data_IF_143045064598
#
_entry.id   IF_143045064598
#
_cell.length_a   1.000
_cell.length_b   1.000
_cell.length_c   1.000
_cell.angle_alpha   90.00
_cell.angle_beta   90.00
_cell.angle_gamma   90.00
#
_symmetry.space_group_name_H-M   'P 1'
#
loop_
_entity.id
_entity.type
_entity.pdbx_description
1 polymer ?
#
# COMPACT_ATOMS: atom_id res chain seq x y z
N UNK A 1 22.96 -4.94 24.74
CA UNK A 1 23.17 -4.87 22.94
C UNK A 1 22.35 -4.67 21.88
N UNK A 2 22.50 -4.24 21.32
CA UNK A 2 21.73 -3.36 20.24
C UNK A 2 20.92 -4.44 19.58
N UNK A 3 19.63 -4.40 19.85
CA UNK A 3 19.00 -4.92 18.30
C UNK A 3 18.37 -4.40 17.58
N UNK A 4 19.52 -4.50 16.46
CA UNK A 4 19.01 -3.46 15.44
C UNK A 4 19.35 -5.03 14.55
N UNK A 5 18.27 -5.14 13.49
CA UNK A 5 18.77 -5.77 12.13
C UNK A 5 17.73 -7.46 11.98
N UNK A 6 16.76 -7.45 11.82
CA UNK A 6 15.84 -8.64 11.32
C UNK A 6 15.06 -7.93 10.56
N UNK A 7 15.46 -7.22 9.49
CA UNK A 7 14.45 -6.68 8.92
C UNK A 7 15.10 -7.59 7.13
N UNK A 8 15.58 -8.32 7.11
CA UNK A 8 15.88 -9.22 5.44
C UNK A 8 14.67 -10.07 5.23
N UNK A 9 13.70 -9.93 4.77
CA UNK A 9 12.82 -10.37 3.52
C UNK A 9 12.39 -10.22 2.42
N UNK A 10 13.47 -9.97 1.05
CA UNK A 10 13.29 -9.65 -0.44
C UNK A 10 13.19 -8.50 -0.84
N UNK A 11 14.07 -7.57 -1.16
CA UNK A 11 13.86 -6.73 -2.24
C UNK A 11 13.17 -7.17 -3.21
N UNK A 12 13.10 -8.25 -4.43
CA UNK A 12 13.04 -8.04 -5.29
C UNK A 12 11.59 -8.84 -5.95
N UNK A 13 10.72 -9.09 -5.23
CA UNK A 13 8.71 -8.99 -4.98
C UNK A 13 8.49 -7.61 -5.14
N UNK A 14 8.89 -6.46 -4.07
CA UNK A 14 8.65 -5.21 -4.14
C UNK A 14 9.24 -4.44 -5.06
N UNK A 15 10.12 -4.71 -6.08
CA UNK A 15 10.36 -4.15 -7.71
C UNK A 15 9.22 -4.26 -8.79
N UNK A 16 9.31 -5.79 -8.69
CA UNK A 16 8.41 -5.92 -10.04
C UNK A 16 6.43 -5.12 -9.77
N UNK A 17 6.32 -5.68 -8.60
CA UNK A 17 5.16 -5.14 -7.94
C UNK A 17 4.82 -3.37 -8.45
N UNK A 18 6.15 -2.83 -7.79
CA UNK A 18 5.95 -1.31 -7.96
C UNK A 18 5.98 -0.84 -9.54
N UNK A 19 6.18 -1.36 -9.87
CA UNK A 19 6.40 -1.00 -11.84
C UNK A 19 5.16 -1.27 -12.56
N UNK A 20 4.13 -2.67 -11.57
CA UNK A 20 3.25 -2.84 -12.32
C UNK A 20 2.09 -1.89 -11.97
N UNK A 21 2.45 -1.59 -10.81
CA UNK A 21 1.25 -0.21 -10.36
C UNK A 21 1.42 1.01 -10.46
N UNK A 22 2.39 1.55 -10.95
CA UNK A 22 3.13 2.87 -11.65
C UNK A 22 2.59 2.80 -13.01
N UNK A 23 2.82 1.88 -13.71
CA UNK A 23 1.93 1.45 -15.03
C UNK A 23 0.31 1.51 -15.57
N UNK A 24 0.03 0.85 -14.11
CA UNK A 24 -2.11 1.11 -14.01
C UNK A 24 -2.13 2.68 -13.92
N UNK A 25 -1.27 2.62 -13.36
CA UNK A 25 -1.81 4.70 -12.88
C UNK A 25 -1.05 4.89 -14.36
N UNK A 26 -0.50 5.39 -14.88
CA UNK A 26 -0.15 5.13 -16.32
C UNK A 26 -1.39 4.89 -16.75
N UNK A 27 -1.37 4.31 -17.64
CA UNK A 27 -3.31 3.84 -18.24
C UNK A 27 -4.07 4.85 -17.53
N UNK A 28 -4.58 4.71 -16.38
CA UNK A 28 -5.41 5.05 -16.07
C UNK A 28 -5.40 6.66 -16.28
N UNK A 29 -4.02 7.12 -16.08
CA UNK A 29 -3.80 8.64 -16.52
C UNK A 29 -4.42 9.05 -17.91
N UNK A 30 -3.88 8.14 -19.01
CA UNK A 30 -3.89 8.19 -20.14
C UNK A 30 -5.49 8.36 -20.35
N UNK A 31 -6.24 7.41 -19.97
CA UNK A 31 -7.57 7.44 -20.30
C UNK A 31 -8.30 8.28 -19.93
N UNK A 32 -7.88 8.57 -18.64
CA UNK A 32 -8.60 9.87 -17.88
C UNK A 32 -8.51 11.40 -18.94
N UNK A 33 -7.37 11.87 -19.58
CA UNK A 33 -6.98 12.73 -20.43
C UNK A 33 -7.89 12.56 -21.54
N UNK A 34 -7.56 11.13 -22.22
CA UNK A 34 -8.54 10.84 -23.69
C UNK A 34 -9.81 11.26 -23.09
N UNK A 35 -10.76 10.57 -21.78
CA UNK A 35 -12.11 11.12 -22.07
C UNK A 35 -12.27 12.48 -22.03
N UNK A 36 -11.68 13.41 -20.95
CA UNK A 36 -11.54 14.29 -20.82
C UNK A 36 -11.18 15.64 -22.04
N UNK A 37 -10.85 14.99 -22.80
CA UNK A 37 -10.43 15.55 -24.25
C UNK A 37 -11.87 15.46 -25.50
N UNK A 38 -12.49 13.96 -25.21
CA UNK A 38 -13.04 14.01 -25.98
C UNK A 38 -14.77 14.58 -25.62
N UNK A 39 -14.51 14.53 -24.23
CA UNK A 39 -16.08 15.76 -23.59
C UNK A 39 -15.92 16.93 -23.79
N UNK A 40 -14.86 17.56 -24.08
CA UNK A 40 -14.51 18.47 -24.25
C UNK A 40 -14.97 19.33 -25.48
N UNK A 41 -14.20 18.08 -26.75
CA UNK A 41 -14.50 18.33 -27.89
C UNK A 41 -15.92 18.16 -28.52
N UNK A 42 -16.60 17.21 -27.98
CA UNK A 42 -18.06 16.90 -27.69
C UNK A 42 -19.12 18.39 -27.50
N UNK A 43 -18.41 18.38 -26.53
CA UNK A 43 -19.15 19.77 -25.80
C UNK A 43 -19.27 21.08 -26.80
N UNK A 44 -17.84 21.40 -27.08
CA UNK A 44 -17.00 22.16 -28.48
C UNK A 44 -16.42 21.96 -29.54
N UNK A 45 -17.14 21.34 -30.48
CA UNK A 45 -16.21 21.04 -31.18
C UNK A 45 -15.10 22.12 -32.15
N UNK A 46 -15.30 23.19 -31.63
CA UNK A 46 -14.94 24.41 -32.96
C UNK A 46 -13.53 24.97 -31.80
N UNK A 47 -13.39 23.98 -30.74
CA UNK A 47 -12.45 24.84 -29.25
C UNK A 47 -11.08 24.08 -29.57
N UNK A 48 -10.73 23.37 -30.41
CA UNK A 48 -9.47 22.64 -31.09
C UNK A 48 -9.57 23.47 -32.91
N UNK A 49 -10.04 23.25 -33.38
CA UNK A 49 -10.10 24.17 -34.80
C UNK A 49 -9.92 24.93 -34.96
N UNK A 50 -10.38 26.20 -33.93
CA UNK A 50 -9.57 27.74 -33.47
C UNK A 50 -8.09 27.95 -33.31
N UNK A 51 -7.56 26.62 -32.79
CA UNK A 51 -6.00 26.28 -32.42
C UNK A 51 -5.90 25.81 -33.93
N UNK A 52 -6.13 25.07 -34.70
CA UNK A 52 -5.43 24.58 -35.80
C UNK A 52 -5.23 25.27 -37.28
N UNK A 53 -6.29 26.64 -37.13
CA UNK A 53 -6.71 27.60 -38.18
C UNK A 53 -5.45 28.79 -37.35
N UNK A 54 -5.10 28.97 -36.57
CA UNK A 54 -3.92 29.58 -36.13
C UNK A 54 -2.52 28.96 -36.47
N UNK A 55 -2.22 27.45 -36.47
CA UNK A 55 -1.31 27.36 -37.18
C UNK A 55 -1.02 27.42 -38.63
N UNK A 56 -2.18 27.61 -39.13
CA UNK A 56 -2.18 27.64 -40.55
C UNK A 56 -0.97 28.99 -41.16
N UNK A 57 -1.09 29.93 -40.48
CA UNK A 57 -0.34 30.56 -40.78
C UNK A 57 0.77 30.65 -39.57
N UNK A 58 2.00 30.07 -40.49
CA UNK A 58 3.06 29.61 -40.23
C UNK A 58 4.40 30.39 -39.51
N UNK A 59 4.07 31.71 -39.28
CA UNK A 59 4.33 32.43 -38.53
C UNK A 59 4.05 32.70 -36.91
N UNK A 60 3.28 32.11 -36.75
CA UNK A 60 2.95 32.37 -35.34
C UNK A 60 3.01 31.31 -34.53
N UNK A 61 4.24 31.16 -34.37
CA UNK A 61 5.03 29.96 -33.30
C UNK A 61 4.15 30.69 -32.47
N UNK A 62 2.79 30.00 -31.54
CA UNK A 62 2.37 30.45 -30.50
C UNK A 62 2.68 29.21 -29.19
N UNK A 63 3.78 28.53 -29.71
CA UNK A 63 4.71 28.40 -28.65
C UNK A 63 4.82 29.50 -27.20
N UNK A 64 4.14 28.90 -26.01
CA UNK A 64 3.98 29.50 -24.92
C UNK A 64 5.55 29.58 -24.27
N UNK A 65 6.03 30.67 -24.42
CA UNK A 65 7.64 31.63 -23.64
C UNK A 65 7.22 31.18 -22.47
N UNK A 66 8.66 30.06 -22.17
CA UNK A 66 8.42 30.18 -20.55
C UNK A 66 9.58 30.88 -19.90
N UNK A 67 10.05 31.92 -20.34
CA UNK A 67 10.86 32.99 -19.74
C UNK A 67 10.49 33.99 -20.19
N UNK A 68 9.03 34.55 -20.30
CA UNK A 68 8.46 36.04 -20.79
C UNK A 68 9.52 37.12 -19.78
N UNK A 69 9.61 38.08 -20.42
CA UNK A 69 10.26 39.41 -19.83
C UNK A 69 9.17 40.37 -18.62
N UNK A 70 8.02 40.16 -18.63
CA UNK A 70 6.98 41.15 -18.34
C UNK A 70 5.67 40.30 -18.10
N UNK A 71 5.07 39.11 -18.73
CA UNK A 71 4.05 38.53 -17.91
C UNK A 71 3.77 36.87 -18.98
N UNK A 72 3.64 35.96 -17.84
CA UNK A 72 2.91 35.03 -18.23
C UNK A 72 2.05 34.65 -19.24
N UNK A 73 2.15 33.88 -20.42
CA UNK A 73 0.76 33.67 -21.51
C UNK A 73 0.20 32.77 -20.57
N UNK A 74 -1.22 32.32 -20.03
CA UNK A 74 -1.54 31.00 -19.88
C UNK A 74 -1.63 30.34 -21.37
N UNK A 75 -1.93 28.71 -21.54
CA UNK A 75 -2.62 28.31 -22.90
C UNK A 75 -4.15 28.73 -22.42
N UNK A 76 -4.65 28.94 -23.75
CA UNK A 76 -5.93 29.39 -23.73
C UNK A 76 -7.18 28.21 -22.85
N UNK A 77 -6.90 27.31 -23.32
CA UNK A 77 -7.49 26.06 -23.44
C UNK A 77 -7.53 24.80 -22.09
N UNK A 78 -6.53 25.47 -21.33
CA UNK A 78 -5.71 24.36 -20.41
C UNK A 78 -6.88 24.52 -19.33
N UNK A 79 -6.89 25.70 -18.58
CA UNK A 79 -8.12 25.67 -17.79
C UNK A 79 -9.38 25.11 -17.85
N UNK A 80 -10.23 24.76 -19.36
CA UNK A 80 -11.30 24.02 -19.84
C UNK A 80 -10.74 22.59 -20.07
N UNK A 81 -9.61 22.39 -20.37
CA UNK A 81 -9.24 20.89 -19.64
C UNK A 81 -9.10 20.35 -18.42
N UNK A 82 -8.32 21.04 -17.81
CA UNK A 82 -8.55 20.87 -16.41
C UNK A 82 -9.48 21.03 -15.70
N UNK A 83 -10.17 21.64 -15.93
CA UNK A 83 -12.08 21.62 -15.18
C UNK A 83 -13.01 19.84 -15.94
N UNK A 84 -12.73 19.57 -17.26
CA UNK A 84 -13.37 18.75 -17.56
C UNK A 84 -12.38 17.19 -16.84
N UNK A 85 -11.40 17.30 -16.71
CA UNK A 85 -10.67 16.09 -15.89
C UNK A 85 -10.97 16.34 -14.26
N UNK A 86 -11.27 17.27 -13.81
CA UNK A 86 -11.79 17.12 -12.40
C UNK A 86 -12.87 16.12 -12.63
N UNK A 87 -13.66 16.57 -13.36
CA UNK A 87 -15.16 15.64 -13.72
C UNK A 87 -15.05 14.25 -14.57
N UNK A 88 -14.11 13.71 -14.25
CA UNK A 88 -14.11 12.40 -14.87
C UNK A 88 -14.81 11.41 -14.07
N UNK A 89 -15.40 10.43 -15.03
CA UNK A 89 -16.35 9.73 -14.07
C UNK A 89 -16.32 7.94 -14.97
N UNK A 90 -15.13 7.92 -15.58
CA UNK A 90 -14.34 6.47 -16.00
C UNK A 90 -13.83 5.35 -14.82
N UNK A 91 -13.74 4.26 -14.84
CA UNK A 91 -13.27 3.24 -14.34
C UNK A 91 -12.09 2.65 -15.01
N UNK A 92 -10.92 2.98 -14.22
CA UNK A 92 -9.16 2.80 -14.74
C UNK A 92 -8.73 1.55 -13.64
N UNK A 93 -7.82 0.61 -14.19
CA UNK A 93 -7.79 0.13 -13.65
C UNK A 93 -6.93 0.06 -11.83
N UNK A 94 -7.25 1.24 -11.24
CA UNK A 94 -7.13 1.50 -9.32
C UNK A 94 -8.08 2.07 -9.41
N UNK A 95 -9.30 1.80 -10.32
CA UNK A 95 -10.26 1.64 -9.50
C UNK A 95 -10.71 3.43 -9.82
N UNK A 96 -11.96 3.80 -9.30
CA UNK A 96 -12.81 5.03 -10.05
C UNK A 96 -11.74 6.64 -9.03
N UNK A 97 -11.20 6.81 -10.16
CA UNK A 97 -10.44 8.32 -10.12
C UNK A 97 -11.34 9.79 -9.69
N UNK A 98 -11.62 9.90 -8.37
CA UNK A 98 -12.08 11.43 -8.14
C UNK A 98 -10.73 12.06 -7.45
N UNK A 99 -11.25 13.82 -8.42
CA UNK A 99 -10.13 14.29 -7.96
C UNK A 99 -10.80 16.17 -7.19
N UNK A 100 -10.23 16.11 -5.90
CA UNK A 100 -10.66 17.49 -5.77
C UNK A 100 -9.41 18.11 -4.93
N UNK A 101 -9.80 19.29 -5.82
CA UNK A 101 -8.48 20.62 -5.53
C UNK A 101 -7.36 20.16 -6.36
N UNK A 102 -7.26 18.84 -7.52
CA UNK A 102 -6.33 18.36 -8.12
C UNK A 102 -5.51 17.08 -7.22
N UNK A 103 -5.51 16.76 -5.96
CA UNK A 103 -5.86 15.35 -5.25
C UNK A 103 -6.79 14.82 -5.85
N UNK A 104 -6.36 13.24 -5.14
CA UNK A 104 -6.61 12.07 -5.60
C UNK A 104 -7.52 11.94 -4.79
N UNK A 105 -9.21 11.66 -4.59
CA UNK A 105 -9.55 11.26 -3.20
C UNK A 105 -10.59 10.17 -3.48
N UNK A 106 -11.33 9.68 -2.27
CA UNK A 106 -11.85 8.39 -2.15
C UNK A 106 -11.60 6.85 -3.07
N UNK A 107 -9.94 6.99 -2.29
CA UNK A 107 -9.58 5.77 -3.21
C UNK A 107 -9.33 4.76 -2.06
N UNK A 108 -9.24 3.14 -2.72
CA UNK A 108 -8.98 2.14 -1.76
C UNK A 108 -7.61 1.74 -1.63
N UNK A 109 -7.25 1.12 -0.64
CA UNK A 109 -5.56 0.12 -0.41
C UNK A 109 -5.85 -0.70 0.10
N UNK A 110 -5.30 -1.86 -0.51
CA UNK A 110 -5.92 -3.29 -0.53
C UNK A 110 -4.50 -3.78 0.44
N UNK A 111 -5.01 -4.17 1.83
CA UNK A 111 -3.44 -5.11 2.51
C UNK A 111 -3.39 -6.05 1.86
N UNK A 112 -2.13 -6.39 2.04
CA UNK A 112 -1.90 -7.98 1.49
C UNK A 112 -0.53 -8.51 2.41
N UNK A 113 -0.45 -9.27 3.15
CA UNK A 113 0.24 -10.37 3.86
C UNK A 113 1.15 -10.92 3.32
N UNK A 114 2.77 -11.35 3.54
CA UNK A 114 3.08 -12.87 2.87
C UNK A 114 3.03 -13.88 4.04
N UNK A 115 1.93 -14.96 3.66
CA UNK A 115 2.19 -16.16 4.12
C UNK A 115 3.63 -16.85 4.85
N UNK A 116 3.32 -17.53 5.66
CA UNK A 116 4.69 -18.35 6.16
C UNK A 116 4.77 -19.10 4.68
N UNK A 117 3.90 -19.91 3.89
CA UNK A 117 3.74 -20.45 2.86
C UNK A 117 4.34 -19.52 1.68
N UNK A 118 4.81 -18.45 1.33
CA UNK A 118 4.83 -17.36 0.68
C UNK A 118 3.56 -16.79 -0.14
N UNK A 119 2.39 -17.19 0.20
CA UNK A 119 1.58 -16.81 -0.18
C UNK A 119 1.06 -15.46 -0.09
N UNK A 120 0.75 -15.00 -1.20
CA UNK A 120 0.18 -13.33 -0.84
C UNK A 120 -1.33 -13.45 -0.51
N UNK A 121 -1.94 -12.75 0.61
CA UNK A 121 -3.19 -13.25 1.27
C UNK A 121 -3.68 -11.55 1.58
N UNK A 122 -4.55 -10.95 1.05
CA UNK A 122 -5.33 -10.07 1.22
C UNK A 122 -5.83 -9.98 2.88
N UNK A 123 -5.37 -9.23 4.02
CA UNK A 123 -6.12 -8.88 5.15
C UNK A 123 -6.80 -7.45 5.27
N UNK A 124 -7.21 -6.94 4.58
CA UNK A 124 -7.67 -5.84 4.74
C UNK A 124 -7.74 -5.26 3.40
N UNK A 125 -8.89 -4.25 3.41
CA UNK A 125 -9.07 -3.18 2.80
C UNK A 125 -8.62 -1.92 3.92
N UNK A 126 -8.29 -0.66 3.02
CA UNK A 126 -7.80 0.89 3.75
C UNK A 126 -8.89 1.40 2.64
N UNK A 127 -9.98 2.55 3.03
CA UNK A 127 -10.40 3.15 2.79
C UNK A 127 -10.07 4.97 3.00
N UNK A 128 -10.35 5.90 2.20
CA UNK A 128 -9.81 7.02 2.80
C UNK A 128 -10.72 7.67 3.61
N UNK A 129 -11.86 7.49 3.58
CA UNK A 129 -13.32 7.86 4.80
C UNK A 129 -13.52 7.02 5.43
N UNK A 130 -13.22 5.40 5.67
CA UNK A 130 -13.30 4.56 6.86
C UNK A 130 -11.90 4.11 7.20
N UNK A 131 -11.14 4.36 7.04
CA UNK A 131 -9.62 4.05 7.30
C UNK A 131 -9.55 2.67 6.94
N UNK A 132 -8.64 1.83 7.91
CA UNK A 132 -8.53 0.12 7.99
C UNK A 132 -9.95 -0.68 8.10
N UNK A 133 -10.37 -1.34 7.06
CA UNK A 133 -11.61 -2.61 7.32
C UNK A 133 -10.84 -3.60 7.34
N UNK A 134 -10.89 -4.23 8.48
CA UNK A 134 -9.73 -5.89 8.35
C UNK A 134 -10.92 -6.78 7.96
N UNK A 135 -10.15 -7.77 6.70
CA UNK A 135 -11.19 -8.77 6.41
C UNK A 135 -10.83 -9.84 7.79
N UNK A 136 -11.96 -10.15 8.60
CA UNK A 136 -11.78 -11.27 9.55
C UNK A 136 -11.08 -12.67 8.96
N UNK A 137 -9.65 -12.57 8.63
CA UNK A 137 -9.03 -13.92 8.52
C UNK A 137 -9.49 -15.00 9.09
N UNK A 138 -10.75 -16.15 8.56
CA UNK A 138 -10.72 -16.97 9.34
C UNK A 138 -9.25 -17.63 10.68
N UNK A 139 -9.46 -16.66 11.40
CA UNK A 139 -7.90 -18.04 12.09
C UNK A 139 -8.14 -19.30 11.61
N UNK A 140 -6.65 -19.07 10.84
CA UNK A 140 -6.01 -21.40 10.57
C UNK A 140 -6.17 -21.51 12.06
N UNK A 141 -6.99 -22.27 11.98
CA UNK A 141 -8.11 -23.01 13.25
C UNK A 141 -6.96 -23.55 13.95
N UNK A 142 -6.36 -22.93 15.05
CA UNK A 142 -5.38 -23.48 15.95
C UNK A 142 -6.32 -24.39 17.06
N UNK A 143 -6.62 -25.32 17.24
CA UNK A 143 -7.28 -26.31 17.91
C UNK A 143 -6.48 -26.28 19.33
N UNK A 144 -7.33 -25.81 20.17
CA UNK A 144 -6.98 -25.71 21.53
C UNK A 144 -6.39 -26.89 21.90
N UNK A 145 -5.66 -26.94 22.49
CA UNK A 145 -4.46 -28.23 22.80
C UNK A 145 -4.02 -29.33 21.91
N UNK A 146 -3.61 -28.72 20.94
CA UNK A 146 -2.86 -29.30 20.23
C UNK A 146 -1.29 -28.25 19.75
N UNK A 147 -0.63 -29.49 20.48
CA UNK A 147 0.78 -28.49 20.44
C UNK A 147 1.57 -29.17 19.36
N UNK A 148 2.01 -28.49 18.38
CA UNK A 148 2.96 -29.38 17.70
C UNK A 148 4.23 -29.14 18.13
N UNK A 149 4.12 -30.45 18.16
CA UNK A 149 6.05 -31.51 18.97
C UNK A 149 7.16 -30.49 18.64
N UNK A 150 6.90 -30.33 17.33
CA UNK A 150 8.20 -29.75 15.81
C UNK A 150 8.18 -28.26 15.97
N UNK A 151 7.69 -27.80 16.75
CA UNK A 151 7.68 -26.27 16.54
C UNK A 151 8.17 -26.16 18.33
N UNK A 152 9.24 -24.74 18.12
CA UNK A 152 10.18 -24.61 19.21
C UNK A 152 9.11 -23.41 19.58
N UNK A 153 8.69 -23.69 21.30
CA UNK A 153 7.92 -22.64 21.89
C UNK A 153 9.07 -21.53 22.41
N UNK A 154 8.78 -20.26 22.15
CA UNK A 154 9.65 -19.41 23.07
C UNK A 154 8.67 -19.32 24.23
N UNK A 155 9.30 -19.77 25.54
CA UNK A 155 8.70 -20.12 26.98
C UNK A 155 9.55 -18.58 27.35
N UNK A 156 8.20 -17.87 27.93
CA UNK A 156 9.10 -16.23 28.42
C UNK A 156 8.49 -16.75 30.26
N UNK A 157 9.91 -16.89 30.59
CA UNK A 157 10.11 -17.03 32.44
C UNK A 157 11.00 -16.35 33.27
N UNK A 158 10.58 -15.87 34.26
CA UNK A 158 11.20 -15.72 35.34
C UNK A 158 12.05 -16.28 36.54
N UNK A 159 13.20 -15.90 37.04
CA UNK A 159 13.94 -16.68 37.61
C UNK A 159 13.24 -16.48 39.02
N UNK A 160 12.99 -18.01 39.70
CA UNK A 160 12.35 -17.79 41.31
C UNK A 160 12.74 -19.15 41.79
N UNK A 161 13.21 -19.01 43.35
CA UNK A 161 13.55 -20.25 44.02
C UNK A 161 12.37 -21.00 44.00
N UNK A 162 12.50 -21.85 43.69
CA UNK A 162 11.87 -23.36 43.75
C UNK A 162 10.85 -23.54 42.56
N UNK A 163 10.90 -22.74 41.54
CA UNK A 163 10.25 -22.82 40.76
C UNK A 163 10.96 -23.00 39.04
N UNK A 164 11.82 -21.81 38.99
CA UNK A 164 12.99 -22.10 38.18
C UNK A 164 14.39 -21.82 38.42
N UNK A 165 15.15 -22.18 38.76
CA UNK A 165 16.69 -22.18 39.31
C UNK A 165 17.91 -22.40 38.36
N UNK A 166 18.99 -21.41 38.62
CA UNK A 166 20.06 -21.57 37.82
C UNK A 166 20.50 -22.75 37.84
N UNK A 167 21.74 -23.67 37.19
CA UNK A 167 22.41 -25.04 37.53
C UNK A 167 23.70 -24.71 37.05
N UNK A 168 24.40 -25.45 38.07
CA UNK A 168 25.82 -24.86 37.89
C UNK A 168 26.71 -25.61 36.21
N UNK A 169 27.49 -24.74 35.71
CA UNK A 169 27.86 -25.04 34.25
C UNK A 169 28.54 -25.47 34.07
N UNK A 170 29.39 -26.23 34.90
CA UNK A 170 30.33 -27.26 34.52
C UNK A 170 29.40 -29.01 34.91
N UNK A 171 28.51 -29.13 34.54
CA UNK A 171 28.02 -30.45 34.69
C UNK A 171 26.71 -30.49 33.36
N UNK A 172 26.30 -29.52 33.00
CA UNK A 172 25.22 -29.46 31.94
C UNK A 172 25.20 -28.34 31.24
N UNK A 173 26.32 -27.93 30.38
CA UNK A 173 26.37 -26.90 29.66
C UNK A 173 25.27 -26.57 28.56
N UNK A 174 24.36 -26.98 28.36
CA UNK A 174 23.27 -26.92 27.22
C UNK A 174 21.72 -26.55 28.11
N UNK A 175 21.56 -26.83 29.84
CA UNK A 175 20.27 -26.23 30.09
C UNK A 175 20.81 -25.63 31.34
N UNK A 176 21.15 -24.57 31.32
CA UNK A 176 21.43 -24.01 32.08
C UNK A 176 20.62 -23.77 33.65
N UNK A 177 18.97 -23.87 33.35
CA UNK A 177 18.14 -23.46 34.38
C UNK A 177 17.31 -24.83 34.59
N UNK A 178 17.37 -25.39 35.34
CA UNK A 178 16.17 -26.54 36.48
C UNK A 178 14.75 -25.14 36.77
N UNK A 179 13.78 -26.30 35.78
CA UNK A 179 12.06 -25.96 36.37
C UNK A 179 11.54 -27.03 37.28
N UNK A 180 10.81 -27.06 37.81
CA UNK A 180 9.91 -27.75 38.82
C UNK A 180 8.67 -28.09 38.42
N UNK A 181 8.77 -29.58 37.71
CA UNK A 181 7.26 -29.85 37.09
C UNK A 181 6.18 -30.19 37.68
N UNK A 182 5.74 -29.58 38.14
CA UNK A 182 4.38 -29.79 38.78
C UNK A 182 2.82 -29.62 37.46
N UNK A 183 3.08 -30.97 36.96
CA UNK A 183 1.75 -31.02 35.84
C UNK A 183 0.99 -31.45 36.34
N UNK A 184 0.00 -31.01 37.56
CA UNK A 184 -1.33 -31.34 37.65
C UNK A 184 -2.01 -31.15 36.78
N UNK A 185 -3.28 -32.07 36.08
CA UNK A 185 -3.62 -30.78 34.59
C UNK A 185 -4.64 -30.39 34.77
N UNK A 186 -5.11 -29.49 36.44
CA UNK A 186 -6.18 -28.36 36.57
C UNK A 186 -5.42 -27.10 37.50
N UNK A 187 -4.52 -27.30 37.74
CA UNK A 187 -3.91 -25.88 38.38
C UNK A 187 -3.15 -24.97 37.93
N UNK A 188 -4.04 -23.58 37.09
CA UNK A 188 -3.78 -22.40 37.54
C UNK A 188 -3.03 -22.17 38.87
N UNK A 189 -1.66 -21.15 38.94
CA UNK A 189 -1.40 -20.40 40.14
C UNK A 189 -1.02 -19.16 39.19
N UNK A 190 -2.43 -18.43 39.33
CA UNK A 190 -2.51 -17.23 40.30
C UNK A 190 -1.94 -16.13 40.07
N UNK A 191 -2.37 -15.12 39.66
CA UNK A 191 -2.25 -13.38 39.72
C UNK A 191 -0.89 -12.93 39.14
#
# INVERSE_FOLDING_TARGET
MSIQSFLIVTPVQHIGLANLAKAALMYDAAQVLVDAILRLVRKKPDILRGLTRRNANLNSNNTLDCNPQEKYSAYEIGDRIFRMTKKTELEGLTGFPKFEAGHRRNFTLQLMEMTISGDMVKIGTWYDYKMLVPIVAKPAIKIPGHYDRNKTYIVLTVEEAHYIMRFDPELMANYPYLAFASISPNCCWKR
#
